data_IF_048050126103
#
_entry.id   IF_048050126103
#
_cell.length_a   1.000
_cell.length_b   1.000
_cell.length_c   1.000
_cell.angle_alpha   90.00
_cell.angle_beta   90.00
_cell.angle_gamma   90.00
#
_symmetry.space_group_name_H-M   'P 1'
#
loop_
_entity.id
_entity.type
_entity.pdbx_description
1 polymer ?
#
# COMPACT_ATOMS: atom_id res chain seq x y z
N UNK A 1 7.33 -11.71 6.30
CA UNK A 1 5.85 -10.80 5.85
C UNK A 1 4.72 -11.70 5.72
N UNK A 2 4.96 -12.68 4.84
CA UNK A 2 3.80 -13.53 4.10
C UNK A 2 3.43 -14.24 4.74
N UNK A 3 4.36 -14.93 5.74
CA UNK A 3 4.23 -15.65 6.21
C UNK A 3 3.59 -15.97 7.95
N UNK A 4 3.61 -14.60 8.56
CA UNK A 4 3.18 -14.17 9.59
C UNK A 4 2.00 -14.48 10.30
N UNK A 5 1.82 -14.84 11.12
CA UNK A 5 0.23 -15.38 11.71
C UNK A 5 -0.14 -14.02 12.92
N UNK A 6 1.05 -12.97 13.41
CA UNK A 6 0.82 -12.34 14.02
C UNK A 6 0.75 -10.70 13.77
N UNK A 7 -0.67 -10.10 13.87
CA UNK A 7 -0.49 -8.34 13.39
C UNK A 7 0.48 -7.70 13.93
N UNK A 8 0.80 -7.55 15.24
CA UNK A 8 1.94 -7.10 15.52
C UNK A 8 3.39 -7.26 14.64
N UNK A 9 3.76 -8.18 14.54
CA UNK A 9 5.00 -8.73 13.93
C UNK A 9 4.57 -8.77 12.50
N UNK A 10 3.22 -8.63 11.72
CA UNK A 10 3.40 -8.20 10.61
C UNK A 10 3.93 -6.84 10.09
N UNK A 11 3.07 -6.22 10.94
CA UNK A 11 3.19 -4.23 11.38
C UNK A 11 4.75 -4.06 11.15
N UNK A 12 5.70 -4.91 12.23
CA UNK A 12 7.19 -4.89 12.22
C UNK A 12 8.16 -4.68 11.03
N UNK A 13 7.22 -5.90 10.44
CA UNK A 13 7.75 -6.09 9.00
C UNK A 13 7.99 -5.36 7.72
N UNK A 14 6.68 -5.14 7.73
CA UNK A 14 6.00 -4.31 6.81
C UNK A 14 6.67 -2.74 6.87
N UNK A 15 6.99 -2.30 8.20
CA UNK A 15 7.66 -0.59 8.26
C UNK A 15 9.29 -1.12 8.21
N UNK A 16 10.31 -2.20 8.59
CA UNK A 16 11.37 -2.29 8.67
C UNK A 16 12.14 -2.69 6.90
N UNK A 17 10.88 -2.68 6.04
CA UNK A 17 11.48 -2.88 4.44
C UNK A 17 11.49 -1.31 4.07
N UNK A 18 11.13 -0.10 4.81
CA UNK A 18 10.98 1.15 4.88
C UNK A 18 13.02 2.07 4.64
N UNK A 19 13.25 1.63 5.87
CA UNK A 19 14.56 1.97 6.40
C UNK A 19 15.55 1.32 5.18
N UNK A 20 15.72 0.48 4.60
CA UNK A 20 16.61 -0.14 3.47
C UNK A 20 16.50 0.73 1.87
N UNK A 21 14.79 0.67 1.45
CA UNK A 21 14.58 1.43 0.61
C UNK A 21 14.63 3.14 0.52
N UNK A 22 14.39 3.96 2.03
CA UNK A 22 15.23 5.28 2.05
C UNK A 22 16.82 5.14 2.01
N UNK A 23 17.15 4.21 2.47
CA UNK A 23 19.05 4.14 2.14
C UNK A 23 19.61 3.91 -0.07
N UNK A 24 18.51 2.89 -0.01
CA UNK A 24 18.90 2.49 -1.42
C UNK A 24 18.56 4.12 -2.35
N UNK A 25 17.62 4.30 -1.87
CA UNK A 25 16.89 5.79 -2.85
C UNK A 25 17.72 7.06 -2.72
N UNK A 26 18.32 7.09 -1.22
CA UNK A 26 18.88 8.82 -0.87
C UNK A 26 20.53 7.89 -1.63
N UNK A 27 21.00 7.33 -0.78
CA UNK A 27 22.56 6.95 -1.30
C UNK A 27 22.86 6.97 -2.87
N UNK A 28 21.92 5.95 -3.39
CA UNK A 28 22.49 5.13 -4.91
C UNK A 28 21.37 5.19 -5.99
N UNK A 29 20.41 6.69 -5.38
CA UNK A 29 19.31 7.20 -6.45
C UNK A 29 20.54 8.39 -7.44
N UNK A 30 19.75 8.70 -8.56
CA UNK A 30 20.32 9.16 -9.80
C UNK A 30 20.85 10.14 -10.12
N UNK A 31 20.05 11.31 -9.12
CA UNK A 31 20.24 12.77 -9.49
C UNK A 31 20.08 13.15 -7.79
N UNK A 32 20.88 14.93 -8.54
CA UNK A 32 20.48 15.73 -7.40
C UNK A 32 19.18 15.88 -6.36
N UNK A 33 18.16 15.84 -6.52
CA UNK A 33 16.97 15.36 -6.01
C UNK A 33 16.82 13.83 -5.61
N UNK A 34 17.69 12.99 -5.60
CA UNK A 34 17.46 11.75 -4.70
C UNK A 34 17.14 12.09 -3.30
N UNK A 35 17.67 12.62 -2.00
CA UNK A 35 17.58 13.03 -1.15
C UNK A 35 15.97 13.23 -0.75
N UNK A 36 15.55 14.35 -1.68
CA UNK A 36 14.11 14.51 -1.76
C UNK A 36 13.32 13.69 -1.59
N UNK A 37 13.37 12.40 -3.00
CA UNK A 37 12.52 11.61 -3.26
C UNK A 37 12.73 10.76 -2.23
N UNK A 38 13.63 10.64 -1.71
CA UNK A 38 13.67 9.48 -0.34
C UNK A 38 13.15 9.83 0.65
N UNK A 39 13.05 11.36 1.21
CA UNK A 39 12.62 11.85 2.89
C UNK A 39 10.76 11.61 2.00
N UNK A 40 10.48 12.15 1.20
CA UNK A 40 9.06 11.87 0.47
C UNK A 40 8.24 10.44 0.50
N UNK A 41 9.46 9.63 0.40
CA UNK A 41 9.22 8.22 0.45
C UNK A 41 8.90 7.62 2.15
N UNK A 42 9.33 8.20 2.66
CA UNK A 42 10.11 7.94 3.97
C UNK A 42 8.59 8.55 4.83
N UNK A 43 8.41 9.88 4.49
CA UNK A 43 7.95 10.07 5.38
C UNK A 43 6.36 10.25 4.85
N UNK A 44 5.91 9.68 3.65
CA UNK A 44 4.23 9.23 3.32
C UNK A 44 4.10 8.38 3.96
N UNK A 45 5.10 7.46 3.82
CA UNK A 45 4.98 5.82 4.28
C UNK A 45 5.01 5.57 5.72
N UNK A 46 5.37 6.49 6.33
CA UNK A 46 5.64 6.45 8.08
C UNK A 46 4.68 7.08 8.36
N UNK A 47 4.06 8.57 7.72
CA UNK A 47 2.57 8.95 8.26
C UNK A 47 1.51 8.31 8.10
N UNK A 48 1.33 6.99 6.67
CA UNK A 48 0.31 5.98 6.75
C UNK A 48 0.00 5.00 7.77
N UNK A 49 1.89 4.74 8.02
CA UNK A 49 1.61 3.38 9.15
C UNK A 49 1.28 3.93 10.44
N UNK A 50 1.51 4.90 10.92
CA UNK A 50 0.96 5.27 12.28
C UNK A 50 -0.02 4.95 12.83
N UNK A 51 -1.56 5.57 11.12
CA UNK A 51 -2.51 4.85 11.47
C UNK A 51 -2.93 3.59 11.67
N UNK A 52 -2.46 2.59 10.64
CA UNK A 52 -1.99 0.91 11.05
C UNK A 52 -1.70 0.76 12.24
N UNK A 53 -1.06 1.53 13.03
CA UNK A 53 -0.35 1.17 14.68
C UNK A 53 -1.44 1.21 15.45
N UNK A 54 -2.07 2.31 15.30
CA UNK A 54 -3.50 2.78 16.12
C UNK A 54 -4.37 1.77 15.51
N UNK A 55 -4.54 1.47 14.56
CA UNK A 55 -6.08 -0.09 14.29
C UNK A 55 -5.06 -1.00 15.19
N UNK A 56 -3.76 -1.64 14.87
CA UNK A 56 -3.63 -2.77 15.53
C UNK A 56 -3.54 -2.11 17.08
N UNK A 57 -3.37 -1.11 17.88
CA UNK A 57 -3.58 -1.70 19.08
C UNK A 57 -5.04 -1.19 19.90
N UNK A 58 -5.44 -0.68 19.17
CA UNK A 58 -7.15 -0.63 19.86
C UNK A 58 -7.83 -1.92 19.17
N UNK A 59 -7.11 -2.90 18.37
CA UNK A 59 -7.24 -4.49 18.00
C UNK A 59 -7.06 -5.23 19.25
N UNK A 60 -5.86 -5.04 19.27
CA UNK A 60 -5.09 -5.55 20.91
C UNK A 60 -5.88 -5.20 22.04
N UNK A 61 -5.94 -4.23 22.08
CA UNK A 61 -6.82 -4.04 23.49
C UNK A 61 -8.48 -4.31 23.22
N UNK A 62 -8.97 -4.62 22.59
CA UNK A 62 -10.25 -5.21 22.57
C UNK A 62 -10.23 -6.89 22.48
N UNK A 63 -9.28 -7.29 22.07
CA UNK A 63 -9.19 -8.39 21.41
C UNK A 63 -8.23 -9.40 22.88
N UNK A 64 -7.14 -8.53 22.76
CA UNK A 64 -6.09 -8.99 24.61
C UNK A 64 -5.08 -10.19 23.83
N UNK A 65 -5.24 -9.69 22.33
CA UNK A 65 -4.17 -10.83 21.52
C UNK A 65 -3.72 -10.10 20.04
N UNK A 66 -2.80 -10.43 19.73
CA UNK A 66 -2.15 -10.04 18.31
C UNK A 66 -2.39 -11.09 17.05
N UNK A 67 -2.67 -12.66 17.76
CA UNK A 67 -2.53 -13.87 16.70
C UNK A 67 -3.96 -13.67 15.92
N UNK A 68 -3.72 -13.53 14.26
CA UNK A 68 -4.73 -13.67 13.22
C UNK A 68 -5.94 -14.28 13.46
N UNK A 69 -5.68 -15.73 13.93
CA UNK A 69 -7.08 -16.41 14.31
C UNK A 69 -7.94 -16.07 15.32
N UNK A 70 -7.31 -15.32 16.23
CA UNK A 70 -8.13 -15.21 17.90
C UNK A 70 -8.86 -13.65 16.94
N UNK A 71 -8.37 -12.65 16.37
CA UNK A 71 -8.49 -12.01 15.47
C UNK A 71 -9.81 -12.08 14.83
N UNK A 72 -10.17 -13.36 14.35
CA UNK A 72 -10.98 -12.97 13.34
C UNK A 72 -12.05 -14.02 13.12
N UNK A 73 -11.95 -14.58 15.08
CA UNK A 73 -13.01 -14.94 15.51
C UNK A 73 -14.05 -13.91 16.29
N UNK A 74 -13.31 -12.96 16.75
CA UNK A 74 -13.69 -11.88 17.36
C UNK A 74 -14.74 -10.80 16.50
N UNK A 75 -16.07 -10.63 16.90
CA UNK A 75 -16.97 -10.05 16.39
C UNK A 75 -16.78 -8.20 17.20
N UNK A 76 -16.41 -7.81 16.21
CA UNK A 76 -16.31 -6.27 16.57
C UNK A 76 -17.35 -5.57 16.32
N UNK A 77 -18.26 -4.16 17.12
CA UNK A 77 -19.09 -3.92 16.97
C UNK A 77 -18.93 -2.92 15.56
N UNK A 78 -19.78 -2.50 14.74
CA UNK A 78 -19.79 -2.32 13.25
C UNK A 78 -19.05 -0.99 13.36
N UNK A 79 -19.34 0.28 14.30
CA UNK A 79 -19.24 1.79 14.57
C UNK A 79 -17.88 1.37 14.89
N UNK A 80 -16.88 0.17 15.73
CA UNK A 80 -15.42 0.75 15.98
C UNK A 80 -14.85 -0.32 14.75
N UNK A 81 -15.63 -0.94 14.01
CA UNK A 81 -14.87 -1.94 13.03
C UNK A 81 -14.75 -0.86 11.14
N UNK A 82 -15.56 0.04 11.45
CA UNK A 82 -15.20 1.21 10.24
C UNK A 82 -14.13 2.17 10.56
N UNK A 83 -13.99 2.43 11.97
CA UNK A 83 -12.96 3.25 12.25
C UNK A 83 -11.64 2.15 12.12
N UNK A 84 -11.78 1.24 12.42
CA UNK A 84 -10.70 0.20 12.47
C UNK A 84 -9.56 0.06 10.71
N UNK A 85 -11.23 0.05 10.25
CA UNK A 85 -11.20 -0.21 8.41
C UNK A 85 -10.30 1.38 8.18
N UNK A 86 -10.90 1.97 8.21
CA UNK A 86 -10.40 3.47 7.58
C UNK A 86 -8.85 3.52 7.96
N UNK A 87 -8.17 3.37 9.53
CA UNK A 87 -6.86 3.78 9.88
C UNK A 87 -6.03 2.79 8.79
N UNK A 88 -6.63 0.97 8.93
CA UNK A 88 -5.69 0.75 8.18
C UNK A 88 -5.67 0.50 6.79
N UNK A 89 -6.87 1.18 6.35
CA UNK A 89 -6.99 1.52 4.93
C UNK A 89 -6.35 2.27 4.24
N UNK A 90 -5.83 3.77 5.16
CA UNK A 90 -5.30 4.98 4.97
C UNK A 90 -3.73 4.14 4.80
N UNK A 91 -2.99 3.20 5.59
CA UNK A 91 -1.82 3.14 5.41
C UNK A 91 -1.37 2.18 3.79
N UNK A 92 -2.66 1.20 3.77
CA UNK A 92 -2.67 0.29 2.80
C UNK A 92 -2.80 1.47 1.29
N UNK A 93 -3.67 2.39 1.30
CA UNK A 93 -3.64 3.28 0.63
C UNK A 93 -2.86 3.91 0.04
N UNK A 94 -1.59 4.57 1.00
CA UNK A 94 -0.48 5.06 0.97
C UNK A 94 0.86 3.75 0.14
N UNK A 95 1.09 2.81 0.52
CA UNK A 95 1.68 2.29 -0.14
C UNK A 95 1.18 1.58 -1.34
N UNK A 96 -0.56 1.74 -1.41
CA UNK A 96 -0.67 1.06 -2.85
C UNK A 96 -1.25 2.02 -3.87
N UNK A 97 -0.45 3.14 -3.96
CA UNK A 97 -0.29 4.23 -4.64
C UNK A 97 -1.98 5.01 -4.86
N UNK A 98 -2.83 5.03 -3.97
CA UNK A 98 -4.28 5.09 -4.56
C UNK A 98 -4.22 6.77 -4.80
N UNK A 99 -5.10 7.47 -5.63
CA UNK A 99 -5.47 8.89 -5.87
C UNK A 99 -6.27 8.92 -4.38
N UNK A 100 -5.52 10.53 -4.01
CA UNK A 100 -4.60 11.33 -4.89
C UNK A 100 -3.24 11.25 -3.90
N UNK A 101 -3.23 9.59 -2.83
CA UNK A 101 -1.77 9.80 -2.45
C UNK A 101 -0.43 8.52 -3.40
N UNK A 102 -1.04 8.95 -4.51
CA UNK A 102 0.51 8.22 -4.88
C UNK A 102 1.84 9.47 -5.55
N UNK A 103 1.73 10.11 -4.88
CA UNK A 103 2.69 11.27 -5.35
C UNK A 103 4.25 11.07 -5.21
N UNK A 104 4.56 10.26 -4.09
CA UNK A 104 5.82 9.73 -3.71
C UNK A 104 6.06 8.65 -4.80
N UNK A 105 5.24 7.79 -5.34
CA UNK A 105 6.00 6.80 -5.86
C UNK A 105 6.16 7.03 -6.91
N UNK A 106 6.26 8.11 -8.08
CA UNK A 106 6.54 8.48 -9.10
C UNK A 106 7.82 9.20 -8.97
N UNK A 107 8.12 9.65 -8.27
CA UNK A 107 9.91 10.45 -7.87
C UNK A 107 10.47 9.39 -6.96
N UNK A 108 9.85 8.42 -5.78
CA UNK A 108 10.82 7.50 -5.68
C UNK A 108 11.07 6.50 -7.17
N UNK A 109 10.46 6.21 -7.90
CA UNK A 109 10.92 5.35 -9.35
C UNK A 109 11.99 6.43 -10.10
N UNK A 110 11.29 7.82 -10.14
CA UNK A 110 12.56 8.59 -11.07
C UNK A 110 14.02 8.19 -10.68
N UNK A 111 14.21 8.57 -9.39
CA UNK A 111 14.93 8.58 -8.68
C UNK A 111 15.99 7.53 -8.67
N UNK A 112 15.56 6.14 -8.04
CA UNK A 112 15.74 4.91 -7.60
C UNK A 112 17.30 4.22 -8.77
N UNK A 113 18.06 3.67 -8.29
CA UNK A 113 18.62 2.89 -9.05
C UNK A 113 17.63 1.36 -9.53
N UNK A 114 18.24 1.21 -10.53
CA UNK A 114 17.01 -0.08 -11.66
C UNK A 114 16.71 -1.21 -10.13
N UNK A 115 17.85 -1.43 -9.45
CA UNK A 115 17.35 -2.35 -8.59
C UNK A 115 16.34 -1.95 -7.09
N UNK A 116 16.27 -0.69 -6.61
CA UNK A 116 15.36 -0.26 -6.01
C UNK A 116 14.04 -0.10 -6.60
N UNK A 117 13.88 0.41 -8.15
CA UNK A 117 12.62 0.33 -8.86
C UNK A 117 12.08 -0.92 -9.16
N UNK A 118 12.97 -2.02 -9.10
CA UNK A 118 12.60 -3.56 -9.22
C UNK A 118 12.19 -3.86 -7.77
N UNK A 119 12.49 -4.00 -6.61
CA UNK A 119 12.05 -3.78 -5.22
C UNK A 119 11.15 -3.46 -4.92
N UNK A 120 10.47 -1.60 -5.31
CA UNK A 120 9.92 -1.22 -4.90
C UNK A 120 8.52 -2.20 -5.66
N UNK A 121 8.28 -1.94 -6.76
CA UNK A 121 7.64 -2.50 -7.61
C UNK A 121 7.15 -3.88 -7.54
N UNK A 122 8.24 -4.70 -7.42
CA UNK A 122 7.98 -6.29 -7.24
C UNK A 122 7.28 -6.65 -5.52
N UNK A 123 7.67 -6.27 -4.35
CA UNK A 123 8.09 -6.58 -3.29
C UNK A 123 6.68 -5.71 -2.71
N UNK A 124 7.11 -3.96 -2.63
CA UNK A 124 6.98 -3.14 -1.62
C UNK A 124 5.07 -2.92 -1.78
N UNK A 125 5.08 -2.88 -3.62
CA UNK A 125 3.30 -3.23 -3.67
C UNK A 125 2.77 -4.40 -3.82
N UNK A 126 3.13 -4.95 -3.59
CA UNK A 126 2.26 -6.70 -3.38
C UNK A 126 2.59 -6.92 -1.63
N UNK A 127 3.29 -6.03 -0.82
CA UNK A 127 2.95 -6.25 0.78
C UNK A 127 1.26 -5.48 1.11
N UNK A 128 1.53 -4.11 0.13
CA UNK A 128 0.03 -3.60 0.48
C UNK A 128 -1.01 -4.90 -0.14
N UNK A 129 -1.19 -4.87 -1.03
CA UNK A 129 -2.13 -5.80 -1.63
C UNK A 129 -2.40 -6.88 -0.73
N UNK A 130 -1.09 -7.69 -0.76
CA UNK A 130 -1.67 -9.11 0.42
C UNK A 130 -2.27 -7.99 2.34
N UNK A 131 -1.61 -7.17 2.55
CA UNK A 131 -2.23 -6.48 3.79
C UNK A 131 -3.84 -6.21 3.54
N UNK A 132 -3.97 -5.59 2.67
CA UNK A 132 -5.46 -5.11 2.32
C UNK A 132 -6.70 -6.75 2.26
N UNK A 133 -6.21 -7.79 1.86
CA UNK A 133 -6.42 -9.24 1.57
C UNK A 133 -6.84 -9.60 2.64
N UNK A 134 -5.25 -9.47 3.84
CA UNK A 134 -5.34 -10.05 5.14
C UNK A 134 -6.66 -9.42 6.19
N UNK A 135 -5.97 -8.38 6.43
CA UNK A 135 -5.81 -6.81 7.06
C UNK A 135 -7.69 -6.51 7.01
N UNK A 136 -7.97 -6.14 5.87
CA UNK A 136 -9.38 -5.55 5.34
C UNK A 136 -10.53 -6.43 5.33
N UNK A 137 -10.26 -7.17 4.17
CA UNK A 137 -11.41 -8.56 4.20
C UNK A 137 -11.28 -9.67 5.00
N UNK A 138 -10.32 -9.93 5.86
CA UNK A 138 -11.00 -10.98 6.16
C UNK A 138 -11.28 -10.72 7.79
N UNK A 139 -10.85 -9.98 8.38
CA UNK A 139 -10.74 -8.86 9.88
C UNK A 139 -12.00 -8.02 9.92
N UNK A 140 -12.12 -7.41 8.72
CA UNK A 140 -13.25 -6.47 8.89
C UNK A 140 -14.05 -6.40 7.77
N UNK A 141 -14.71 -7.21 7.52
CA UNK A 141 -15.46 -7.68 6.34
C UNK A 141 -16.77 -6.95 6.27
N UNK A 142 -18.25 -6.38 7.35
CA UNK A 142 -18.63 -5.48 7.41
C UNK A 142 -18.21 -4.05 6.52
N UNK A 143 -17.14 -4.00 7.07
CA UNK A 143 -16.73 -2.37 7.16
C UNK A 143 -16.03 -2.36 5.70
N UNK A 144 -15.64 -3.10 5.28
CA UNK A 144 -14.85 -3.92 3.68
C UNK A 144 -16.44 -3.75 2.86
N UNK A 145 -17.56 -4.00 3.12
CA UNK A 145 -18.36 -3.68 2.20
C UNK A 145 -18.85 -2.66 2.12
N UNK A 146 -19.61 -1.82 2.99
CA UNK A 146 -19.78 -0.83 3.67
C UNK A 146 -18.82 0.16 2.73
N UNK A 147 -17.61 0.20 2.69
CA UNK A 147 -16.59 0.89 2.02
C UNK A 147 -16.52 0.52 0.72
N UNK A 148 -16.49 0.08 0.12
CA UNK A 148 -16.68 -1.10 -1.28
C UNK A 148 -16.88 0.39 -2.24
N UNK A 149 -18.01 0.74 -2.19
CA UNK A 149 -18.26 2.02 -3.26
C UNK A 149 -16.95 2.67 -3.49
N UNK A 150 -16.33 3.50 -1.83
CA UNK A 150 -15.46 4.67 -2.16
C UNK A 150 -14.14 3.73 -2.96
N UNK A 151 -13.40 2.69 -2.69
CA UNK A 151 -12.50 2.26 -2.77
C UNK A 151 -12.58 2.25 -4.35
N UNK A 152 -13.88 1.94 -4.91
CA UNK A 152 -14.22 1.69 -6.31
C UNK A 152 -14.06 2.75 -7.21
N UNK A 153 -14.34 3.94 -6.32
CA UNK A 153 -14.45 5.14 -7.29
C UNK A 153 -12.87 5.76 -7.08
N UNK A 154 -12.14 5.66 -5.90
CA UNK A 154 -10.73 5.85 -5.85
C UNK A 154 -9.75 5.01 -6.75
N UNK A 155 -10.33 4.13 -7.32
CA UNK A 155 -9.85 3.07 -8.45
C UNK A 155 -9.76 3.79 -9.43
N UNK A 156 -11.10 3.90 -9.66
CA UNK A 156 -11.49 3.98 -11.47
C UNK A 156 -10.82 5.57 -11.69
N UNK A 157 -10.77 6.35 -10.56
CA UNK A 157 -10.28 7.88 -10.38
C UNK A 157 -8.35 7.87 -10.57
N UNK A 158 -8.09 6.71 -9.64
CA UNK A 158 -6.48 6.35 -10.22
C UNK A 158 -6.18 6.10 -11.55
N UNK A 159 -7.23 5.08 -11.84
CA UNK A 159 -6.61 4.65 -13.74
C UNK A 159 -7.07 5.79 -14.15
N UNK A 160 -7.61 6.74 -14.37
CA UNK A 160 -8.03 7.56 -15.15
C UNK A 160 -6.40 8.87 -14.89
N UNK A 161 -6.22 8.88 -13.94
CA UNK A 161 -5.66 9.86 -14.01
C UNK A 161 -4.00 9.61 -13.80
N UNK A 162 -4.07 8.17 -13.55
CA UNK A 162 -2.48 7.26 -14.28
C UNK A 162 -2.43 7.83 -15.83
N UNK A 163 -3.43 6.79 -16.32
CA UNK A 163 -3.38 6.91 -17.43
C UNK A 163 -2.74 8.39 -18.45
N UNK A 164 -3.63 9.35 -18.63
CA UNK A 164 -3.39 10.57 -18.56
C UNK A 164 -2.37 11.66 -18.42
N UNK A 165 -2.03 10.92 -16.77
CA UNK A 165 -0.41 11.06 -16.60
C UNK A 165 0.57 10.56 -17.93
N UNK A 166 0.38 9.49 -17.79
CA UNK A 166 1.45 8.04 -18.41
C UNK A 166 1.45 8.85 -19.71
N UNK A 167 0.81 9.41 -20.38
CA UNK A 167 0.77 9.99 -21.94
C UNK A 167 1.21 11.28 -21.96
N UNK A 168 1.61 12.31 -20.55
CA UNK A 168 2.35 13.41 -20.91
C UNK A 168 4.23 13.24 -20.29
N UNK A 169 4.07 12.19 -20.08
CA UNK A 169 5.74 12.02 -19.54
C UNK A 169 7.05 11.33 -20.76
N UNK A 170 7.84 12.58 -20.89
CA UNK A 170 8.84 12.63 -21.14
C UNK A 170 10.11 11.52 -21.06
N UNK A 171 9.94 10.98 -19.59
CA UNK A 171 10.89 9.87 -18.83
C UNK A 171 10.60 8.35 -19.00
N UNK A 172 11.28 8.22 -19.60
CA UNK A 172 11.05 6.69 -19.22
C UNK A 172 11.04 5.43 -18.44
N UNK A 173 11.04 5.98 -16.81
CA UNK A 173 11.10 5.65 -15.85
C UNK A 173 9.90 5.82 -15.27
N UNK A 174 9.28 7.17 -15.78
CA UNK A 174 8.37 7.84 -14.43
C UNK A 174 6.96 7.22 -15.66
N UNK A 175 7.48 7.17 -17.21
CA UNK A 175 6.23 6.37 -18.18
C UNK A 175 6.02 4.89 -17.09
N UNK A 176 6.69 4.16 -17.00
CA UNK A 176 6.72 2.97 -16.43
C UNK A 176 6.04 2.78 -15.17
N UNK A 177 6.43 3.67 -14.19
CA UNK A 177 5.86 3.93 -13.16
C UNK A 177 4.70 4.24 -13.15
N UNK A 178 4.05 5.29 -13.87
CA UNK A 178 3.02 5.99 -14.40
C UNK A 178 1.93 4.14 -15.34
N UNK A 179 2.65 3.89 -15.73
CA UNK A 179 2.13 2.66 -16.25
C UNK A 179 1.67 1.00 -15.02
N UNK A 180 2.77 1.22 -13.90
CA UNK A 180 2.59 0.25 -12.87
C UNK A 180 1.54 0.73 -12.23
N UNK A 181 1.19 2.01 -11.83
CA UNK A 181 -0.14 2.54 -11.10
C UNK A 181 -1.27 1.97 -11.86
N UNK A 182 -1.11 2.83 -12.96
CA UNK A 182 -2.35 2.57 -14.29
C UNK A 182 -2.66 0.57 -13.78
N UNK A 183 -1.76 -0.18 -13.86
CA UNK A 183 -1.84 -1.65 -14.26
C UNK A 183 -2.60 -2.24 -12.99
N UNK A 184 -1.63 -1.82 -11.86
CA UNK A 184 -2.52 -2.03 -10.65
C UNK A 184 -4.17 -2.55 -10.05
N UNK A 185 -4.50 -1.55 -10.62
CA UNK A 185 -6.37 -1.35 -10.64
C UNK A 185 -6.63 -2.10 -11.77
N UNK A 186 -6.67 -2.21 -12.90
CA UNK A 186 -7.30 -3.31 -13.89
C UNK A 186 -7.80 -4.63 -13.72
N UNK A 187 -9.19 -5.12 -13.81
CA UNK A 187 -9.69 -5.91 -13.26
C UNK A 187 -8.96 -7.13 -14.32
N UNK A 188 -8.46 -7.89 -13.98
CA UNK A 188 -8.20 -9.18 -14.79
C UNK A 188 -8.98 -9.38 -15.89
N UNK A 189 -8.40 -9.31 -17.08
CA UNK A 189 -8.44 -9.54 -18.47
C UNK A 189 -8.71 -10.56 -18.77
N UNK A 190 -10.18 -10.93 -19.63
CA UNK A 190 -10.48 -12.27 -19.55
C UNK A 190 -9.57 -12.85 -20.13
N UNK A 191 -8.59 -12.64 -20.94
CA UNK A 191 -7.58 -13.49 -21.20
C UNK A 191 -6.95 -14.13 -20.23
N UNK A 192 -6.97 -13.90 -18.78
CA UNK A 192 -5.84 -14.60 -17.84
C UNK A 192 -6.60 -15.10 -16.97
N UNK A 193 -8.16 -15.38 -17.63
CA UNK A 193 -8.97 -17.12 -17.49
C UNK A 193 -9.26 -18.08 -18.07
N UNK A 194 -8.21 -18.05 -18.99
CA UNK A 194 -7.92 -18.61 -19.96
C UNK A 194 -6.85 -19.66 -19.90
N UNK A 195 -5.74 -19.26 -19.14
CA UNK A 195 -4.82 -20.01 -18.50
C UNK A 195 -4.66 -20.57 -17.22
N UNK A 196 -5.75 -20.64 -16.43
CA UNK A 196 -5.97 -21.16 -15.39
C UNK A 196 -6.97 -22.52 -15.50
#
# INVERSE_FOLDING_TARGET
LFVVTDIMLFYIFFESVLIPLFLIVGIWGSSANRIRAAFLLFLFTLAGSLFMLLSILAIYYNVGSTDFQLIQQFHFDPSVQKLLWIGVFISMAIKFPLWPLYSWLYRAHAEAPIAGSILLAGIVLKMATYGSLRLLLQFLPDASYYFSPLVQTMAIMSIIYASLATLRQTDFKALVAYSSICLLYTSPSPRDKRQS
#
